data_IF_491544920727
#
_entry.id   IF_491544920727
#
_cell.length_a   1.000
_cell.length_b   1.000
_cell.length_c   1.000
_cell.angle_alpha   90.00
_cell.angle_beta   90.00
_cell.angle_gamma   90.00
#
_symmetry.space_group_name_H-M   'P 1'
#
loop_
_entity.id
_entity.type
_entity.pdbx_description
1 polymer ?
#
# COMPACT_ATOMS: atom_id res chain seq x y z
N UNK A 1 53.38 -25.35 -49.84
CA UNK A 1 53.04 -25.05 -51.22
C UNK A 1 51.85 -25.10 -51.60
N UNK A 2 50.80 -24.09 -51.06
CA UNK A 2 49.51 -23.87 -51.79
C UNK A 2 48.12 -25.09 -51.13
N UNK A 3 46.94 -24.85 -50.76
CA UNK A 3 45.71 -25.08 -50.62
C UNK A 3 44.96 -25.88 -52.16
N UNK A 4 44.18 -26.39 -51.62
CA UNK A 4 42.60 -26.58 -51.91
C UNK A 4 42.37 -27.59 -52.77
N UNK A 5 40.83 -28.29 -51.94
CA UNK A 5 39.84 -28.00 -51.04
C UNK A 5 38.70 -28.04 -52.73
N UNK A 6 37.55 -28.92 -52.66
CA UNK A 6 36.18 -29.24 -52.82
C UNK A 6 35.29 -29.38 -54.08
N UNK A 7 34.33 -30.44 -53.39
CA UNK A 7 33.09 -30.62 -53.81
C UNK A 7 32.51 -32.03 -54.27
N UNK A 8 31.52 -33.07 -54.06
CA UNK A 8 30.38 -32.63 -53.02
C UNK A 8 29.17 -32.35 -54.53
N UNK A 9 28.40 -33.69 -54.10
CA UNK A 9 27.50 -34.56 -54.70
C UNK A 9 26.16 -34.39 -53.66
N UNK A 10 24.96 -33.87 -53.89
CA UNK A 10 23.51 -34.39 -53.21
C UNK A 10 22.49 -35.28 -54.03
N UNK A 11 21.91 -35.97 -53.28
CA UNK A 11 20.10 -36.29 -53.80
C UNK A 11 19.61 -36.25 -52.80
N UNK A 12 18.05 -35.52 -52.44
CA UNK A 12 17.23 -35.39 -53.70
C UNK A 12 15.76 -35.49 -53.20
N UNK A 13 15.18 -34.59 -53.29
CA UNK A 13 14.18 -34.29 -52.45
C UNK A 13 12.63 -35.32 -53.13
N UNK A 14 11.54 -35.69 -52.63
CA UNK A 14 9.75 -36.00 -53.24
C UNK A 14 9.34 -36.26 -52.14
N UNK A 15 8.26 -35.38 -51.40
CA UNK A 15 6.77 -35.10 -52.00
C UNK A 15 5.91 -35.76 -51.26
N UNK A 16 4.89 -35.43 -50.00
CA UNK A 16 3.80 -34.91 -49.75
C UNK A 16 2.38 -35.78 -50.23
N UNK A 17 1.78 -35.58 -48.76
CA UNK A 17 0.35 -35.16 -48.53
C UNK A 17 -0.10 -35.08 -47.65
N UNK A 18 -1.43 -34.33 -47.85
CA UNK A 18 -2.07 -34.02 -46.72
C UNK A 18 -3.38 -33.94 -46.50
N UNK A 19 -3.93 -33.75 -45.03
CA UNK A 19 -5.34 -34.09 -44.72
C UNK A 19 -5.75 -32.84 -43.82
N UNK A 20 -6.22 -31.75 -43.79
CA UNK A 20 -6.43 -30.32 -43.60
C UNK A 20 -8.22 -30.70 -43.07
N UNK A 21 -8.54 -30.66 -41.41
CA UNK A 21 -9.93 -30.43 -41.34
C UNK A 21 -10.63 -29.26 -40.75
N UNK A 22 -11.32 -28.31 -41.27
CA UNK A 22 -11.99 -27.24 -41.15
C UNK A 22 -13.08 -27.13 -39.44
N UNK A 23 -12.81 -26.48 -38.74
CA UNK A 23 -13.31 -26.33 -37.77
C UNK A 23 -14.15 -25.18 -38.03
N UNK A 24 -16.04 -25.53 -37.79
CA UNK A 24 -17.01 -24.33 -38.06
C UNK A 24 -17.42 -23.18 -37.29
N UNK A 25 -16.89 -22.15 -37.92
CA UNK A 25 -17.78 -20.32 -37.23
C UNK A 25 -19.02 -20.30 -36.97
N UNK A 26 -19.51 -20.11 -35.94
CA UNK A 26 -20.87 -19.66 -35.70
C UNK A 26 -20.76 -18.39 -35.55
N UNK A 27 -22.13 -17.71 -36.30
CA UNK A 27 -22.74 -16.26 -36.07
C UNK A 27 -22.84 -15.90 -34.55
N UNK A 28 -22.28 -14.34 -34.62
CA UNK A 28 -22.68 -13.21 -33.30
C UNK A 28 -23.84 -13.20 -33.71
N UNK A 29 -24.68 -13.51 -32.59
CA UNK A 29 -25.97 -12.82 -32.49
C UNK A 29 -25.86 -10.91 -31.76
N UNK A 30 -26.20 -10.19 -32.67
CA UNK A 30 -26.49 -8.81 -32.33
C UNK A 30 -27.77 -8.68 -31.86
N UNK A 31 -27.58 -7.83 -30.25
CA UNK A 31 -28.68 -7.95 -29.82
C UNK A 31 -28.37 -6.67 -29.09
N UNK A 32 -28.66 -5.21 -29.56
CA UNK A 32 -28.74 -3.77 -29.02
C UNK A 32 -30.11 -3.68 -28.03
N UNK A 33 -30.25 -4.01 -27.22
CA UNK A 33 -31.28 -2.48 -26.24
C UNK A 33 -31.34 -2.71 -24.65
N UNK A 34 -31.34 -1.44 -24.40
CA UNK A 34 -32.06 -1.23 -23.01
C UNK A 34 -31.01 -1.55 -21.82
N UNK A 35 -31.25 -0.39 -21.09
CA UNK A 35 -31.44 0.34 -19.81
C UNK A 35 -30.61 1.36 -19.19
N UNK A 36 -30.36 2.22 -19.30
CA UNK A 36 -29.72 3.52 -18.55
C UNK A 36 -30.66 2.67 -17.04
N UNK A 37 -29.29 2.53 -15.65
CA UNK A 37 -29.50 2.51 -14.42
C UNK A 37 -29.38 3.95 -14.39
N UNK A 38 -30.51 4.56 -12.84
CA UNK A 38 -29.90 6.01 -12.16
C UNK A 38 -29.21 5.48 -11.18
N UNK A 39 -27.90 6.65 -10.54
CA UNK A 39 -27.48 7.07 -9.84
C UNK A 39 -28.37 6.38 -8.13
N UNK A 40 -27.66 5.89 -6.84
CA UNK A 40 -28.38 5.90 -5.68
C UNK A 40 -27.95 7.33 -5.52
N UNK A 41 -29.08 7.87 -4.47
CA UNK A 41 -29.27 9.08 -3.95
C UNK A 41 -28.09 9.21 -2.64
N UNK A 42 -27.24 10.39 -2.60
CA UNK A 42 -26.73 11.01 -1.46
C UNK A 42 -27.21 11.53 -0.38
N UNK A 43 -27.11 10.88 1.09
CA UNK A 43 -27.57 11.33 2.06
C UNK A 43 -26.99 12.85 2.33
N UNK A 44 -27.69 13.96 2.59
CA UNK A 44 -27.19 15.39 3.48
C UNK A 44 -26.52 15.24 4.97
N UNK A 45 -25.69 16.28 4.59
CA UNK A 45 -24.66 16.78 5.97
C UNK A 45 -25.32 17.02 6.79
N UNK A 46 -24.97 16.82 8.10
CA UNK A 46 -25.09 16.97 9.66
C UNK A 46 -24.63 18.74 9.99
N UNK A 47 -25.42 19.07 10.84
CA UNK A 47 -25.12 20.36 11.17
C UNK A 47 -24.12 20.79 11.73
N UNK A 48 -23.63 22.18 11.63
CA UNK A 48 -22.51 22.89 11.91
C UNK A 48 -23.14 23.46 13.45
N UNK A 49 -22.25 22.66 14.52
CA UNK A 49 -22.43 23.56 16.02
C UNK A 49 -21.14 24.66 15.69
N UNK A 50 -22.21 26.17 16.17
CA UNK A 50 -21.35 27.11 16.37
C UNK A 50 -20.65 26.69 18.11
N UNK A 51 -20.10 26.97 18.24
CA UNK A 51 -19.32 27.45 19.80
C UNK A 51 -19.25 28.81 19.45
N UNK A 52 -19.98 29.68 20.89
CA UNK A 52 -19.98 30.77 20.96
C UNK A 52 -19.52 31.25 22.23
N UNK A 53 -18.36 31.95 21.63
CA UNK A 53 -17.14 32.64 22.48
C UNK A 53 -18.24 33.38 23.94
N UNK A 54 -18.48 33.28 25.41
CA UNK A 54 -18.99 34.01 26.36
C UNK A 54 -18.12 34.87 27.01
N UNK A 55 -17.86 35.96 26.28
CA UNK A 55 -16.94 37.25 27.26
C UNK A 55 -17.34 37.58 28.14
N UNK A 56 -16.38 38.03 29.57
CA UNK A 56 -17.05 38.72 30.65
C UNK A 56 -18.11 39.81 30.38
N UNK A 57 -18.83 39.96 31.96
CA UNK A 57 -19.97 41.15 32.23
C UNK A 57 -19.74 41.07 33.55
N UNK A 58 -19.37 42.14 34.13
CA UNK A 58 -19.93 42.13 35.79
C UNK A 58 -20.95 43.11 36.04
N UNK A 59 -21.71 43.06 37.33
CA UNK A 59 -22.56 43.78 37.61
C UNK A 59 -22.44 44.24 39.47
N UNK A 60 -22.23 44.69 40.14
CA UNK A 60 -22.26 45.17 41.44
C UNK A 60 -23.92 45.64 42.14
N UNK A 61 -24.50 45.36 43.04
CA UNK A 61 -24.79 46.06 43.69
C UNK A 61 -25.03 46.01 45.43
N UNK A 62 -25.48 46.95 46.00
CA UNK A 62 -25.04 47.07 47.73
C UNK A 62 -26.47 46.89 48.33
N UNK A 63 -26.30 47.25 49.66
CA UNK A 63 -27.37 47.14 50.66
C UNK A 63 -27.35 45.85 51.21
N UNK A 64 -27.28 45.87 52.74
CA UNK A 64 -27.12 46.31 53.59
C UNK A 64 -27.87 45.95 55.28
N UNK A 65 -27.46 45.41 56.54
CA UNK A 65 -27.38 46.33 57.73
C UNK A 65 -27.58 44.49 58.46
N UNK A 66 -26.79 44.41 59.05
CA UNK A 66 -26.52 44.15 61.07
C UNK A 66 -26.68 42.60 61.04
N UNK A 67 -26.18 42.23 62.61
CA UNK A 67 -25.32 41.24 62.65
C UNK A 67 -25.69 40.05 63.65
N UNK A 68 -24.95 38.56 63.54
CA UNK A 68 -24.91 37.66 64.87
C UNK A 68 -23.47 37.12 64.37
N UNK A 69 -22.99 37.14 65.81
CA UNK A 69 -21.82 36.81 66.38
C UNK A 69 -21.83 35.03 66.52
N UNK A 70 -21.07 34.26 65.65
CA UNK A 70 -20.76 32.95 65.97
C UNK A 70 -19.29 32.51 65.75
N UNK A 71 -18.41 31.99 66.81
CA UNK A 71 -17.25 31.25 66.63
C UNK A 71 -16.38 31.46 65.33
N UNK A 72 -15.43 31.42 65.73
CA UNK A 72 -14.34 30.67 65.35
C UNK A 72 -13.86 29.56 65.62
N UNK A 73 -13.60 28.68 63.84
CA UNK A 73 -13.42 27.12 63.88
C UNK A 73 -12.50 27.38 62.74
N UNK A 74 -11.20 27.25 62.74
CA UNK A 74 -9.93 27.00 61.77
C UNK A 74 -10.23 25.38 61.82
N UNK A 75 -11.13 24.95 60.84
CA UNK A 75 -10.71 23.76 59.78
C UNK A 75 -9.67 23.70 59.40
N UNK A 76 -8.81 23.20 59.43
CA UNK A 76 -7.85 22.69 58.53
C UNK A 76 -8.13 21.94 57.47
N UNK A 77 -8.54 22.47 56.38
CA UNK A 77 -8.95 21.48 55.42
C UNK A 77 -7.41 21.12 54.83
N UNK A 78 -7.34 19.28 55.14
CA UNK A 78 -5.96 18.20 54.38
C UNK A 78 -7.34 17.89 53.25
N UNK A 79 -6.55 19.14 52.30
CA UNK A 79 -6.43 18.25 51.00
C UNK A 79 -5.68 16.93 50.54
N UNK A 80 -5.99 16.28 51.01
CA UNK A 80 -5.95 14.85 50.27
C UNK A 80 -5.74 15.16 48.94
N UNK A 81 -4.84 14.83 48.36
CA UNK A 81 -4.62 14.41 46.99
C UNK A 81 -5.49 13.24 46.43
N UNK A 82 -6.45 13.15 45.47
CA UNK A 82 -6.77 11.53 45.31
C UNK A 82 -5.60 11.03 44.64
N UNK A 83 -5.21 9.63 45.16
CA UNK A 83 -4.32 8.99 44.64
C UNK A 83 -4.51 8.93 43.01
N UNK A 84 -3.66 8.46 42.62
CA UNK A 84 -3.77 8.50 41.01
C UNK A 84 -4.58 7.24 40.66
N UNK A 85 -5.72 6.57 40.19
CA UNK A 85 -6.47 5.54 39.51
C UNK A 85 -5.25 5.02 38.77
N UNK A 86 -5.12 4.16 39.14
CA UNK A 86 -4.24 2.75 37.89
C UNK A 86 -5.18 3.27 36.40
N UNK A 87 -4.27 3.53 35.84
CA UNK A 87 -4.52 4.18 34.79
C UNK A 87 -4.73 3.20 33.57
N UNK A 88 -5.77 3.26 32.75
CA UNK A 88 -6.28 2.18 31.93
C UNK A 88 -5.40 1.64 31.24
N UNK A 89 -5.48 0.40 30.89
CA UNK A 89 -4.11 -0.48 30.50
C UNK A 89 -3.70 0.40 29.77
N UNK A 90 -2.25 0.91 29.44
CA UNK A 90 -1.77 1.65 28.18
C UNK A 90 -1.41 0.55 27.03
N UNK A 91 -1.84 0.29 26.22
CA UNK A 91 -1.68 -0.42 24.85
C UNK A 91 -0.22 0.43 24.77
N UNK A 92 0.92 0.36 25.25
CA UNK A 92 1.78 0.71 24.46
C UNK A 92 2.43 0.90 23.02
N UNK A 93 2.72 1.81 22.71
CA UNK A 93 2.82 1.80 21.12
C UNK A 93 3.97 0.61 20.35
N UNK A 94 3.26 -0.01 19.74
CA UNK A 94 3.85 -0.89 18.60
C UNK A 94 4.34 -0.25 17.36
N UNK A 95 5.37 -1.00 16.95
CA UNK A 95 6.01 -0.81 15.89
C UNK A 95 5.13 -1.48 14.54
N UNK A 96 4.92 -0.45 13.71
CA UNK A 96 3.98 -1.21 12.55
C UNK A 96 5.08 -0.83 11.01
N UNK A 97 5.23 -1.75 10.23
CA UNK A 97 6.07 -1.96 8.56
C UNK A 97 5.30 -2.27 7.63
N UNK A 98 5.67 -0.78 6.94
CA UNK A 98 5.12 -0.77 6.05
C UNK A 98 6.35 -0.62 4.90
N UNK A 99 6.12 -2.05 3.85
CA UNK A 99 6.86 -2.33 2.86
C UNK A 99 6.01 -1.85 1.54
N UNK A 100 7.09 -0.85 0.70
CA UNK A 100 6.83 -0.29 -0.65
C UNK A 100 7.36 -1.18 -2.00
N UNK A 101 6.51 -2.18 -2.32
CA UNK A 101 7.33 -2.76 -3.73
C UNK A 101 6.97 -2.42 -4.84
N UNK A 102 7.78 -2.24 -5.87
CA UNK A 102 7.55 -1.63 -7.37
C UNK A 102 7.63 -3.33 -8.03
N UNK A 103 6.17 -2.89 -8.89
CA UNK A 103 6.63 -4.36 -9.60
C UNK A 103 7.98 -5.18 -10.52
N UNK A 104 7.81 -6.56 -10.41
CA UNK A 104 9.14 -6.81 -11.41
C UNK A 104 9.32 -6.47 -13.03
N UNK A 105 9.78 -6.59 -13.66
CA UNK A 105 10.45 -6.16 -15.07
C UNK A 105 9.43 -7.00 -16.05
N UNK A 106 8.77 -5.81 -16.91
CA UNK A 106 7.44 -6.31 -17.55
C UNK A 106 7.92 -6.08 -19.18
N UNK A 107 7.20 -6.85 -20.24
CA UNK A 107 7.67 -6.84 -21.31
C UNK A 107 6.59 -5.92 -22.09
N UNK A 108 7.43 -5.23 -23.10
CA UNK A 108 6.75 -4.41 -23.81
C UNK A 108 6.10 -4.80 -25.17
N UNK A 109 7.19 -6.03 -25.66
CA UNK A 109 7.21 -6.95 -26.69
C UNK A 109 5.73 -6.89 -27.82
N UNK A 110 4.71 -6.94 -27.25
CA UNK A 110 3.37 -7.01 -28.16
C UNK A 110 2.47 -5.75 -28.27
N UNK A 111 3.10 -4.68 -29.36
CA UNK A 111 2.23 -3.63 -29.29
C UNK A 111 0.72 -3.42 -29.36
N UNK A 112 0.33 -4.71 -30.00
CA UNK A 112 -1.66 -4.53 -29.16
C UNK A 112 -1.95 -4.69 -28.54
N UNK A 113 -1.41 -5.29 -27.36
CA UNK A 113 -1.54 -5.39 -25.49
C UNK A 113 -1.79 -3.94 -25.06
N UNK A 114 -2.94 -4.03 -23.99
CA UNK A 114 -3.17 -2.56 -23.32
C UNK A 114 -2.29 -2.81 -22.72
N UNK A 115 -1.51 -1.35 -22.12
CA UNK A 115 -0.42 -1.38 -20.83
C UNK A 115 -0.57 -2.36 -19.61
N UNK A 116 -2.17 -2.26 -19.20
CA UNK A 116 -2.68 -3.02 -17.69
C UNK A 116 -2.46 -4.47 -17.97
N UNK A 117 -2.58 -4.88 -19.63
CA UNK A 117 -2.41 -6.37 -19.25
C UNK A 117 -1.00 -6.69 -20.05
N UNK A 118 -0.03 -5.93 -19.63
CA UNK A 118 1.52 -6.23 -19.41
C UNK A 118 2.02 -7.52 -19.19
N UNK A 119 2.70 -8.77 -19.38
CA UNK A 119 3.02 -9.66 -18.71
C UNK A 119 4.06 -9.31 -18.02
N UNK A 120 4.86 -9.89 -17.41
CA UNK A 120 6.50 -10.04 -16.99
C UNK A 120 6.96 -10.55 -17.64
N UNK A 121 8.34 -10.49 -17.86
CA UNK A 121 9.21 -10.77 -18.20
C UNK A 121 10.64 -12.45 -17.91
N UNK A 122 10.89 -12.61 -17.87
CA UNK A 122 11.21 -13.98 -17.71
C UNK A 122 12.30 -13.83 -16.75
N UNK A 123 13.53 -12.51 -17.23
CA UNK A 123 14.05 -11.88 -16.13
C UNK A 123 12.71 -11.35 -14.78
N UNK A 124 11.88 -10.92 -14.91
CA UNK A 124 10.85 -10.01 -13.96
C UNK A 124 10.69 -11.40 -13.16
N UNK A 125 10.17 -12.51 -13.67
CA UNK A 125 9.79 -13.53 -13.00
C UNK A 125 11.20 -14.13 -11.70
N UNK A 126 12.41 -14.26 -12.50
CA UNK A 126 13.10 -14.72 -11.76
C UNK A 126 13.29 -13.66 -10.36
N UNK A 127 13.38 -12.32 -10.54
CA UNK A 127 13.66 -11.41 -9.97
C UNK A 127 12.12 -11.31 -8.73
N UNK A 128 11.13 -11.55 -9.28
CA UNK A 128 10.32 -11.50 -8.20
C UNK A 128 10.60 -13.16 -7.34
N UNK A 129 11.39 -13.82 -7.55
CA UNK A 129 11.26 -15.48 -7.04
C UNK A 129 12.90 -14.96 -5.88
N UNK A 130 13.69 -14.58 -6.36
CA UNK A 130 14.65 -14.26 -5.92
C UNK A 130 14.38 -12.70 -4.47
N UNK A 131 13.53 -12.06 -5.14
CA UNK A 131 13.04 -11.33 -3.97
C UNK A 131 12.18 -11.32 -2.39
N UNK A 132 11.23 -12.90 -3.40
CA UNK A 132 10.41 -13.28 -2.30
C UNK A 132 11.41 -13.89 -1.00
N UNK A 133 12.31 -14.98 -1.81
CA UNK A 133 13.22 -15.32 -0.92
C UNK A 133 13.83 -14.43 0.48
N UNK A 134 14.02 -13.35 -0.49
CA UNK A 134 14.97 -12.36 0.33
C UNK A 134 14.17 -11.80 1.69
N UNK A 135 12.95 -11.19 1.49
CA UNK A 135 12.02 -11.13 2.43
C UNK A 135 11.93 -11.93 3.60
N UNK A 136 11.78 -13.39 3.12
CA UNK A 136 11.66 -14.48 3.82
C UNK A 136 12.37 -14.34 4.95
N UNK A 137 14.06 -14.36 4.24
CA UNK A 137 14.94 -14.59 4.81
C UNK A 137 15.59 -13.44 5.67
N UNK A 138 14.87 -12.03 5.60
CA UNK A 138 14.93 -11.19 6.81
C UNK A 138 14.14 -10.60 7.28
N UNK A 139 12.96 -11.66 7.34
CA UNK A 139 11.79 -11.54 8.35
C UNK A 139 10.78 -10.55 8.06
N UNK A 140 11.00 -9.79 6.42
CA UNK A 140 10.08 -9.28 6.25
C UNK A 140 8.69 -10.00 5.61
N UNK A 141 8.02 -10.49 6.20
CA UNK A 141 6.96 -11.00 5.51
C UNK A 141 5.38 -10.06 6.17
N UNK A 142 4.73 -9.81 4.82
CA UNK A 142 3.37 -9.04 5.06
C UNK A 142 2.75 -9.73 5.53
N UNK A 143 1.62 -9.10 6.36
CA UNK A 143 0.13 -9.92 6.69
C UNK A 143 -0.88 -9.56 6.02
N UNK A 144 -0.92 -8.40 5.68
CA UNK A 144 -1.61 -8.03 4.14
C UNK A 144 -0.81 -7.04 3.22
N UNK A 145 -1.31 -7.67 1.97
CA UNK A 145 -0.87 -7.15 0.72
C UNK A 145 -1.64 -6.45 -0.53
N UNK A 146 -1.24 -4.91 -0.32
CA UNK A 146 -2.66 -4.09 -1.37
C UNK A 146 -1.69 -3.85 -2.87
N UNK A 147 -2.70 -4.15 -3.65
CA UNK A 147 -1.40 -4.05 -5.19
C UNK A 147 -2.38 -3.62 -5.81
N UNK A 148 -2.10 -3.00 -7.07
CA UNK A 148 -2.37 -2.79 -8.11
C UNK A 148 -3.32 -3.91 -8.71
N UNK A 149 -4.01 -3.87 -10.08
CA UNK A 149 -5.04 -4.87 -10.47
C UNK A 149 -4.15 -5.04 -11.75
N UNK A 150 -2.85 -4.70 -12.00
CA UNK A 150 -2.50 -4.66 -13.26
C UNK A 150 -2.12 -6.37 -13.34
N UNK A 151 -2.01 -6.59 -14.99
CA UNK A 151 -1.32 -8.45 -14.86
C UNK A 151 0.21 -8.19 -14.49
N UNK A 152 0.96 -7.68 -14.63
CA UNK A 152 2.23 -7.70 -14.30
C UNK A 152 2.91 -7.58 -12.42
N UNK A 153 1.33 -6.53 -11.36
CA UNK A 153 1.81 -6.98 -10.52
C UNK A 153 0.89 -8.26 -9.97
N UNK A 154 -0.08 -8.64 -10.36
CA UNK A 154 0.01 -9.62 -10.39
C UNK A 154 0.71 -10.88 -10.05
N UNK A 155 1.61 -11.33 -11.41
CA UNK A 155 2.59 -11.98 -11.91
C UNK A 155 3.42 -11.78 -10.97
N UNK A 156 3.81 -10.75 -10.19
CA UNK A 156 4.97 -10.82 -9.26
C UNK A 156 4.40 -11.39 -8.12
N UNK A 157 3.27 -11.04 -7.75
CA UNK A 157 2.85 -11.65 -6.21
C UNK A 157 2.59 -12.95 -6.79
N UNK A 158 2.22 -13.80 -7.67
CA UNK A 158 1.89 -15.24 -7.88
C UNK A 158 2.89 -15.55 -7.77
N UNK A 159 4.41 -14.98 -8.51
CA UNK A 159 5.74 -16.33 -8.24
C UNK A 159 6.12 -16.02 -6.64
N UNK A 160 6.09 -14.77 -6.42
CA UNK A 160 6.35 -14.30 -5.06
C UNK A 160 5.90 -15.60 -4.13
N UNK A 161 4.38 -16.14 -4.26
CA UNK A 161 3.91 -16.89 -3.44
C UNK A 161 4.45 -18.92 -3.91
N UNK A 162 4.54 -18.75 -5.24
CA UNK A 162 4.60 -19.94 -5.78
C UNK A 162 6.76 -20.21 -5.17
N UNK A 163 7.30 -19.44 -4.97
CA UNK A 163 8.46 -19.29 -4.74
C UNK A 163 8.89 -19.43 -2.80
N UNK A 164 7.91 -18.69 -2.28
CA UNK A 164 7.59 -18.43 -1.25
C UNK A 164 6.24 -18.98 -0.47
N UNK A 165 6.08 -19.97 -0.24
CA UNK A 165 4.28 -20.40 0.74
C UNK A 165 3.97 -19.56 1.26
N UNK A 166 4.82 -19.34 2.42
CA UNK A 166 4.55 -18.08 3.42
C UNK A 166 3.60 -17.11 3.02
N UNK A 167 3.90 -16.20 1.76
CA UNK A 167 3.21 -15.12 1.32
C UNK A 167 1.97 -15.63 0.89
N UNK A 168 1.63 -16.95 1.00
CA UNK A 168 -0.39 -16.99 0.88
C UNK A 168 -0.78 -17.19 2.38
N UNK A 169 -0.12 -16.47 3.33
CA UNK A 169 -0.38 -16.40 4.55
C UNK A 169 -1.43 -15.08 4.75
N UNK A 170 -0.68 -14.05 4.06
CA UNK A 170 -0.92 -12.53 3.77
C UNK A 170 -2.24 -12.27 3.22
N UNK A 171 -3.35 -11.73 3.79
CA UNK A 171 -4.55 -11.34 3.19
C UNK A 171 -4.43 -10.26 2.03
N UNK A 172 -4.94 -10.61 0.85
CA UNK A 172 -4.55 -10.11 -0.36
C UNK A 172 -5.72 -8.81 -0.62
N UNK A 173 -5.33 -7.61 -0.91
CA UNK A 173 -6.50 -6.89 -1.59
C UNK A 173 -5.86 -6.20 -2.68
N UNK A 174 -6.81 -6.30 -4.03
CA UNK A 174 -6.55 -5.40 -5.32
C UNK A 174 -7.05 -3.99 -5.09
N UNK A 175 -6.02 -2.86 -5.71
CA UNK A 175 -6.68 -1.95 -5.81
C UNK A 175 -6.65 -1.58 -6.76
N UNK A 176 -7.27 -1.24 -7.37
CA UNK A 176 -7.55 -0.57 -9.24
C UNK A 176 -6.77 0.70 -8.96
N UNK A 177 -7.10 1.57 -7.81
CA UNK A 177 -6.76 2.86 -8.42
C UNK A 177 -5.04 2.89 -8.20
N UNK A 178 -4.33 2.06 -7.52
CA UNK A 178 -3.12 1.86 -7.31
C UNK A 178 -2.21 2.39 -8.89
N UNK A 179 -3.27 1.66 -10.28
CA UNK A 179 -2.59 1.58 -11.35
C UNK A 179 -2.76 3.29 -11.50
N UNK A 180 -3.29 4.25 -11.55
CA UNK A 180 -4.00 5.29 -11.93
C UNK A 180 -2.62 6.36 -10.91
N UNK A 181 -2.79 6.05 -9.88
CA UNK A 181 -2.72 7.11 -8.92
C UNK A 181 -0.79 7.27 -9.16
N UNK A 182 -0.23 6.21 -9.47
CA UNK A 182 1.13 5.88 -9.26
C UNK A 182 1.64 6.66 -10.65
N UNK A 183 1.25 7.32 -11.61
CA UNK A 183 1.35 7.99 -12.57
C UNK A 183 0.84 10.27 -12.81
N UNK A 184 0.40 10.13 -10.91
CA UNK A 184 -0.27 11.57 -10.61
C UNK A 184 0.93 11.74 -9.47
N UNK A 185 2.12 12.92 -9.79
CA UNK A 185 2.81 13.58 -8.96
C UNK A 185 2.02 13.82 -7.88
N UNK A 186 2.74 13.72 -7.00
CA UNK A 186 2.10 14.13 -5.10
C UNK A 186 1.30 13.32 -4.99
N UNK A 187 0.44 12.78 -5.37
CA UNK A 187 -0.53 12.36 -4.79
C UNK A 187 -0.55 10.72 -4.17
N UNK A 188 0.29 9.61 -4.58
CA UNK A 188 0.35 8.37 -3.91
C UNK A 188 1.03 8.24 -2.44
N UNK A 189 1.31 9.52 -2.13
CA UNK A 189 1.84 9.02 -0.42
C UNK A 189 0.39 8.90 0.43
N UNK A 190 -0.48 10.17 -0.11
CA UNK A 190 -1.44 10.04 0.55
C UNK A 190 -2.46 9.54 0.13
N UNK A 191 -2.85 8.68 -0.84
CA UNK A 191 -3.18 7.70 -1.32
C UNK A 191 -2.82 6.34 -0.97
N UNK A 192 -1.54 6.13 -0.15
CA UNK A 192 -1.35 4.77 0.12
C UNK A 192 -1.44 4.80 1.51
N UNK A 193 -1.63 6.04 2.41
CA UNK A 193 -1.81 6.37 3.85
C UNK A 193 -3.63 5.71 3.82
N UNK A 194 -4.09 6.69 3.20
CA UNK A 194 -5.76 5.98 2.88
C UNK A 194 -5.95 5.37 3.16
N UNK A 195 -5.16 4.10 2.00
CA UNK A 195 -5.67 2.96 1.51
C UNK A 195 -5.49 1.81 2.87
N UNK A 196 -3.98 1.95 2.97
CA UNK A 196 -3.48 1.01 4.15
C UNK A 196 -4.33 1.30 5.69
N UNK A 197 -4.62 2.89 5.94
CA UNK A 197 -5.59 2.71 7.07
C UNK A 197 -7.05 1.91 7.02
N UNK A 198 -7.77 2.22 5.66
CA UNK A 198 -8.74 2.12 5.37
C UNK A 198 -8.94 0.30 5.49
N UNK A 199 -8.05 -0.31 4.77
CA UNK A 199 -7.58 -1.83 4.46
C UNK A 199 -7.10 -2.93 5.71
N UNK A 200 -6.68 -2.24 6.38
CA UNK A 200 -5.41 -2.61 7.23
C UNK A 200 -6.57 -2.70 8.82
N UNK A 201 -6.39 -3.79 10.00
CA UNK A 201 -6.56 -3.35 11.20
C UNK A 201 -5.45 -3.39 11.90
N UNK A 202 -5.97 -2.84 13.05
CA UNK A 202 -4.10 -2.64 14.53
C UNK A 202 -3.69 -3.80 15.01
N UNK A 203 -4.38 -5.17 14.61
CA UNK A 203 -3.37 -6.12 14.82
C UNK A 203 -2.45 -6.67 13.53
N UNK A 204 -2.58 -6.27 12.48
CA UNK A 204 -1.45 -6.27 10.79
C UNK A 204 -0.88 -5.58 11.21
N UNK A 205 0.66 -5.43 11.44
CA UNK A 205 1.54 -5.29 11.80
C UNK A 205 2.40 -4.86 10.83
N UNK A 206 2.84 -5.15 9.65
CA UNK A 206 3.28 -5.47 8.43
C UNK A 206 2.38 -5.33 7.48
N UNK A 207 1.96 -4.49 6.85
CA UNK A 207 1.40 -3.99 5.41
C UNK A 207 2.34 -4.10 4.27
N UNK A 208 2.39 -5.04 3.26
CA UNK A 208 2.93 -4.76 1.78
C UNK A 208 1.82 -3.83 0.66
N UNK A 209 2.55 -2.42 -0.11
CA UNK A 209 2.03 -2.19 -0.76
C UNK A 209 2.94 -2.20 -2.57
N UNK A 210 2.37 -3.19 -3.41
CA UNK A 210 2.55 -3.15 -4.52
C UNK A 210 2.30 -2.57 -5.69
N UNK A 211 2.89 -1.52 -6.19
CA UNK A 211 2.46 -0.70 -7.89
C UNK A 211 3.65 -0.64 -8.41
N UNK A 212 3.20 0.93 -8.85
CA UNK A 212 4.43 1.73 -10.19
C UNK A 212 5.07 2.61 -9.43
N UNK A 213 6.38 2.69 -10.22
CA UNK A 213 6.97 4.06 -10.26
C UNK A 213 5.85 5.18 -11.31
N UNK A 214 6.11 5.74 -11.30
CA UNK A 214 6.75 7.04 -10.03
C UNK A 214 6.43 7.32 -8.97
N UNK A 215 5.59 6.91 -8.78
CA UNK A 215 4.65 7.08 -7.24
C UNK A 215 5.42 6.33 -6.35
N UNK A 216 5.29 5.49 -6.20
CA UNK A 216 6.02 4.42 -4.79
C UNK A 216 7.54 4.91 -4.76
N UNK A 217 8.07 5.08 -5.69
CA UNK A 217 9.67 5.89 -4.97
C UNK A 217 9.61 7.65 -4.71
N UNK A 218 8.32 7.73 -5.15
CA UNK A 218 8.04 9.36 -4.45
C UNK A 218 7.00 8.77 -3.21
N UNK A 219 6.51 8.39 -3.04
CA UNK A 219 5.91 7.97 -1.49
C UNK A 219 6.54 7.23 -0.62
N UNK A 220 7.51 6.98 -0.84
CA UNK A 220 8.72 5.85 -0.01
C UNK A 220 9.55 7.45 0.23
N UNK A 221 10.13 7.78 -0.96
CA UNK A 221 10.95 8.99 -0.29
C UNK A 221 10.29 10.35 0.62
N UNK A 222 8.93 10.57 0.25
CA UNK A 222 7.95 11.61 1.03
C UNK A 222 8.07 11.35 2.03
N UNK A 223 7.67 9.75 2.85
CA UNK A 223 7.31 8.81 4.22
C UNK A 223 8.99 8.77 4.92
N UNK A 224 9.86 8.96 4.17
CA UNK A 224 11.11 8.81 5.34
C UNK A 224 12.31 10.12 5.16
N UNK A 225 11.71 11.31 3.79
CA UNK A 225 12.36 12.37 4.35
C UNK A 225 13.39 12.63 3.46
N UNK A 226 13.95 11.43 2.64
CA UNK A 226 15.18 10.99 2.02
C UNK A 226 14.68 10.36 0.46
N UNK A 227 15.74 10.29 -0.33
CA UNK A 227 15.69 10.43 -1.19
C UNK A 227 15.97 8.72 -1.47
N UNK A 228 14.44 8.18 -2.05
CA UNK A 228 14.55 7.10 -2.43
C UNK A 228 14.29 5.94 -3.75
N UNK A 229 14.89 5.28 -4.26
CA UNK A 229 15.42 4.71 -5.79
C UNK A 229 14.82 3.02 -5.91
N UNK A 230 13.52 3.44 -6.63
CA UNK A 230 12.97 1.79 -6.69
C UNK A 230 12.71 1.57 -7.84
N UNK A 231 14.09 0.84 -8.22
CA UNK A 231 14.16 -0.29 -9.61
C UNK A 231 13.04 -1.12 -9.73
N UNK A 232 12.62 -1.76 -10.52
CA UNK A 232 11.66 -2.92 -11.04
C UNK A 232 12.27 -4.36 -9.75
N UNK A 233 11.22 -4.54 -9.18
CA UNK A 233 10.77 -5.42 -8.13
C UNK A 233 11.75 -4.98 -6.90
N UNK A 234 12.42 -3.67 -6.74
CA UNK A 234 12.92 -3.22 -5.37
C UNK A 234 11.89 -3.44 -4.31
N UNK A 235 12.18 -3.75 -2.89
CA UNK A 235 10.83 -3.29 -2.20
C UNK A 235 11.75 -2.48 -0.58
N UNK A 236 11.43 -1.36 -0.02
CA UNK A 236 11.53 -0.54 0.71
C UNK A 236 10.56 -1.13 1.83
N UNK A 237 11.46 -1.36 3.08
CA UNK A 237 11.07 -1.70 4.30
C UNK A 237 11.07 -0.38 5.18
N UNK A 238 9.38 0.39 5.95
CA UNK A 238 10.01 1.87 6.04
C UNK A 238 8.81 1.23 7.91
N UNK A 239 9.25 1.84 8.69
CA UNK A 239 8.69 1.58 10.11
C UNK A 239 8.63 2.90 10.75
N UNK A 240 7.59 2.80 11.64
CA UNK A 240 6.98 3.84 12.77
C UNK A 240 6.23 3.13 13.97
N UNK A 241 6.21 3.79 14.76
CA UNK A 241 5.32 3.50 15.95
C UNK A 241 3.91 3.98 15.87
N UNK A 242 3.28 3.24 16.59
CA UNK A 242 1.79 3.86 16.59
C UNK A 242 0.93 2.89 17.22
N UNK A 243 -0.14 3.26 18.14
CA UNK A 243 -1.33 1.89 18.44
C UNK A 243 -2.20 1.35 17.14
N UNK A 244 -2.19 2.29 16.32
CA UNK A 244 -3.30 2.13 15.39
C UNK A 244 -2.12 2.86 13.76
N UNK A 245 -2.82 2.22 12.72
CA UNK A 245 -2.43 2.57 11.75
C UNK A 245 -2.31 4.09 11.38
N UNK A 246 -3.61 4.35 11.77
CA UNK A 246 -3.62 6.47 11.47
C UNK A 246 -2.80 6.80 12.61
N UNK A 247 -2.52 5.84 13.63
CA UNK A 247 -1.58 7.02 14.48
C UNK A 247 -0.16 6.81 14.10
N UNK A 248 0.11 5.77 13.35
CA UNK A 248 1.84 5.38 13.35
C UNK A 248 1.64 6.70 12.05
N UNK A 249 0.84 6.84 11.03
CA UNK A 249 1.10 7.73 9.89
C UNK A 249 0.52 9.16 10.38
N UNK A 250 -0.07 9.34 11.33
CA UNK A 250 -0.29 10.59 12.12
C UNK A 250 1.38 11.14 13.17
N UNK A 251 1.53 10.19 13.86
CA UNK A 251 3.08 10.80 14.83
C UNK A 251 4.17 10.38 13.66
N UNK A 252 4.04 10.07 12.62
CA UNK A 252 5.60 10.14 12.09
C UNK A 252 5.03 10.89 11.06
N UNK A 253 4.34 11.03 10.60
CA UNK A 253 4.10 12.37 9.27
C UNK A 253 5.19 12.04 7.89
N UNK A 254 4.83 12.99 7.34
CA UNK A 254 5.59 13.19 5.92
C UNK A 254 7.18 13.27 6.72
N UNK A 255 8.18 12.19 6.40
CA UNK A 255 9.64 12.43 6.78
C UNK A 255 10.05 11.79 8.12
N UNK A 256 9.11 11.37 8.60
CA UNK A 256 9.24 10.76 10.09
C UNK A 256 9.15 9.37 9.76
N UNK A 257 9.57 8.05 8.58
CA UNK A 257 9.02 7.09 8.78
C UNK A 257 10.71 6.39 8.71
N UNK A 258 11.22 5.98 9.65
CA UNK A 258 12.31 5.06 9.04
C UNK A 258 12.74 3.81 8.29
N UNK A 259 13.46 4.12 7.11
CA UNK A 259 13.67 3.20 6.22
C UNK A 259 15.38 2.22 6.70
N UNK A 260 13.98 0.93 6.63
CA UNK A 260 15.04 0.29 7.18
C UNK A 260 16.39 -0.39 6.41
N UNK A 261 15.46 -0.79 4.88
CA UNK A 261 16.53 -0.22 4.32
C UNK A 261 15.75 -1.33 2.52
N UNK A 262 16.53 -1.29 1.53
CA UNK A 262 15.72 -1.75 0.28
C UNK A 262 16.37 -3.00 -0.16
N UNK A 263 15.32 -4.47 -0.23
CA UNK A 263 15.78 -5.37 -0.97
C UNK A 263 15.71 -5.33 -2.18
N UNK A 264 16.89 -5.70 -3.21
CA UNK A 264 16.94 -6.00 -4.60
C UNK A 264 16.74 -7.44 -4.80
N UNK A 265 16.89 -7.46 -6.37
CA UNK A 265 16.96 -8.95 -7.43
C UNK A 265 18.43 -9.04 -7.06
N UNK A 266 19.06 -8.06 -7.21
CA UNK A 266 20.80 -8.59 -7.05
C UNK A 266 21.39 -8.43 -5.94
N UNK A 267 22.16 -9.37 -5.70
CA UNK A 267 23.18 -9.14 -4.21
C UNK A 267 23.28 -8.34 -3.90
N UNK A 268 22.50 -7.90 -2.23
CA UNK A 268 22.97 -6.90 -1.74
C UNK A 268 21.53 -6.26 -1.18
N UNK A 269 21.53 -5.75 0.53
CA UNK A 269 20.48 -4.46 0.88
C UNK A 269 21.14 -3.30 0.57
N UNK A 270 20.65 -2.62 0.33
CA UNK A 270 21.11 -0.65 0.41
C UNK A 270 19.79 0.26 1.36
#
# INVERSE_FOLDING_TARGET
MTMTLFSGRASGYYCCSSSFTPSFIQPVKNINNAAANPLPNSPPPPPSRLLLRSSAAAAATSFGCFPLRAAVSVVSDEYAYPSPSPSAPGFDSVTRRLILLRHAHSSFTQPTLRDHDRPLTSTGQSDAAKVALKLQQLGWMPQLILLSDAARTRETLKIMQESVPTFLDAEVRFIPSFYSIAAMDGQTAGHLQLSVCKHSTDDLLTVMCMGHNRGWEEAASIFTGTTVELKTCNAALLEATGKSWEEAFALAGLGGWKLQGIVKPSDGIV
#
